data_IF_023090930349
#
_entry.id   IF_023090930349
#
_cell.length_a   1.000
_cell.length_b   1.000
_cell.length_c   1.000
_cell.angle_alpha   90.00
_cell.angle_beta   90.00
_cell.angle_gamma   90.00
#
_symmetry.space_group_name_H-M   'P 1'
#
loop_
_entity.id
_entity.type
_entity.pdbx_description
1 polymer ?
#
# COMPACT_ATOMS: atom_id res chain seq x y z
N UNK A 1 34.95 2.18 -20.77
CA UNK A 1 33.90 3.02 -21.19
C UNK A 1 32.78 1.70 -20.34
N UNK A 2 32.30 1.70 -19.05
CA UNK A 2 31.40 1.22 -18.65
C UNK A 2 30.13 1.46 -19.11
N UNK A 3 29.68 0.42 -19.21
CA UNK A 3 28.01 0.85 -19.76
C UNK A 3 27.18 1.84 -19.18
N UNK A 4 26.56 2.88 -19.27
CA UNK A 4 26.10 3.80 -18.68
C UNK A 4 24.81 3.11 -18.82
N UNK A 5 24.18 3.00 -17.42
CA UNK A 5 22.42 2.06 -16.60
C UNK A 5 22.03 3.75 -16.64
N UNK A 6 21.07 3.93 -17.17
CA UNK A 6 20.43 4.87 -17.53
C UNK A 6 19.14 4.97 -16.42
N UNK A 7 18.62 5.95 -16.08
CA UNK A 7 17.16 6.25 -15.10
C UNK A 7 16.15 4.92 -15.41
N UNK A 8 16.11 4.29 -16.46
CA UNK A 8 15.39 3.53 -16.75
C UNK A 8 15.58 2.21 -15.68
N UNK A 9 16.23 2.10 -14.93
CA UNK A 9 16.75 0.73 -14.27
C UNK A 9 16.16 0.67 -12.94
N UNK A 10 16.35 2.01 -12.38
CA UNK A 10 15.68 2.68 -10.93
C UNK A 10 15.21 3.71 -10.77
N UNK A 11 14.24 3.75 -10.14
CA UNK A 11 14.21 4.95 -8.97
C UNK A 11 15.28 5.88 -8.31
N UNK A 12 16.51 5.09 -8.60
CA UNK A 12 17.57 5.30 -7.77
C UNK A 12 18.69 5.32 -9.16
N UNK A 13 18.82 5.15 -9.97
CA UNK A 13 18.94 5.42 -11.26
C UNK A 13 20.33 6.50 -10.98
N UNK A 14 20.41 7.11 -10.15
CA UNK A 14 21.60 7.92 -9.81
C UNK A 14 22.11 8.08 -8.20
N UNK A 15 23.67 8.90 -8.20
CA UNK A 15 23.61 8.51 -6.92
C UNK A 15 24.63 10.24 -6.72
N UNK A 16 24.81 10.78 -5.44
CA UNK A 16 25.37 11.79 -5.12
C UNK A 16 27.18 11.91 -5.23
N UNK A 17 27.52 12.96 -5.56
CA UNK A 17 28.29 12.74 -5.80
C UNK A 17 29.21 13.98 -5.13
N UNK A 18 29.15 13.73 -3.77
CA UNK A 18 29.87 14.59 -2.99
C UNK A 18 29.56 16.07 -2.67
N UNK A 19 28.96 16.69 -3.74
CA UNK A 19 29.10 18.12 -4.33
C UNK A 19 29.27 18.14 -5.57
N UNK A 20 29.20 16.73 -6.44
CA UNK A 20 29.56 17.74 -8.01
C UNK A 20 28.88 17.29 -8.75
N UNK A 21 27.63 16.72 -8.16
CA UNK A 21 26.23 16.71 -8.49
C UNK A 21 25.69 14.61 -8.79
N UNK A 22 24.67 14.68 -9.24
CA UNK A 22 24.16 13.60 -9.67
C UNK A 22 25.25 12.50 -10.77
N UNK A 23 25.54 11.20 -10.23
CA UNK A 23 26.20 10.60 -11.46
C UNK A 23 25.49 9.28 -12.00
N UNK A 24 25.53 8.88 -12.65
CA UNK A 24 24.62 7.61 -13.19
C UNK A 24 25.24 6.27 -12.81
N UNK A 25 24.70 5.29 -12.35
CA UNK A 25 25.35 4.33 -11.58
C UNK A 25 25.52 3.57 -13.12
N UNK A 26 27.04 2.76 -12.66
CA UNK A 26 27.28 1.72 -13.76
C UNK A 26 27.31 0.35 -13.43
N UNK A 27 27.24 -0.65 -14.13
CA UNK A 27 27.19 -1.98 -14.62
C UNK A 27 27.95 -2.87 -13.07
N UNK A 28 28.90 -2.47 -12.86
CA UNK A 28 29.71 -2.44 -11.77
C UNK A 28 29.55 -2.15 -10.44
N UNK A 29 28.80 -0.99 -10.27
CA UNK A 29 28.06 -0.79 -9.20
C UNK A 29 26.83 -1.90 -9.27
N UNK A 30 26.37 -2.18 -9.62
CA UNK A 30 25.10 -3.22 -9.95
C UNK A 30 25.77 -4.53 -9.45
N UNK A 31 26.60 -5.07 -10.01
CA UNK A 31 27.44 -6.22 -10.00
C UNK A 31 28.14 -6.47 -8.65
N UNK A 32 28.84 -5.08 -7.75
CA UNK A 32 29.23 -5.35 -6.89
C UNK A 32 28.77 -4.82 -5.17
N UNK A 33 28.28 -3.55 -5.42
CA UNK A 33 27.67 -2.92 -4.11
C UNK A 33 26.18 -2.94 -4.00
N UNK A 34 26.00 -2.43 -5.33
CA UNK A 34 24.27 -2.20 -5.22
C UNK A 34 23.15 -3.40 -5.88
N UNK A 35 23.94 -4.26 -6.34
CA UNK A 35 22.72 -5.23 -7.60
C UNK A 35 22.86 -6.69 -6.38
N UNK A 36 23.95 -7.43 -5.85
CA UNK A 36 23.45 -8.17 -4.99
C UNK A 36 23.31 -8.60 -4.01
N UNK A 37 22.77 -9.89 -3.49
CA UNK A 37 22.06 -10.07 -2.32
C UNK A 37 23.16 -9.90 -0.79
N UNK A 38 23.91 -10.06 -1.18
CA UNK A 38 25.54 -10.00 -0.44
C UNK A 38 26.57 -8.59 -0.41
N UNK A 39 25.12 -7.31 -1.27
CA UNK A 39 25.73 -6.35 -1.41
C UNK A 39 25.63 -5.51 -0.27
N UNK A 40 25.63 -4.01 -0.21
CA UNK A 40 25.74 -3.31 0.99
C UNK A 40 24.21 -2.51 0.44
N UNK A 41 23.11 -3.23 1.64
CA UNK A 41 22.25 -3.05 1.82
C UNK A 41 21.28 -1.63 2.52
N UNK A 42 22.19 -0.82 2.90
CA UNK A 42 22.02 0.56 3.82
C UNK A 42 20.72 1.39 2.66
N UNK A 43 21.78 1.57 1.31
CA UNK A 43 20.62 2.15 -0.16
C UNK A 43 19.28 1.53 0.00
N UNK A 44 18.77 0.42 0.26
CA UNK A 44 17.47 -0.22 0.10
C UNK A 44 17.14 -0.19 1.68
N UNK A 45 16.97 0.58 2.34
CA UNK A 45 16.52 0.80 3.90
C UNK A 45 15.60 2.09 3.26
N UNK A 46 14.19 1.87 3.51
CA UNK A 46 13.28 3.04 3.36
C UNK A 46 12.71 2.99 5.09
N UNK A 47 12.10 4.28 4.60
CA UNK A 47 11.07 4.82 5.60
C UNK A 47 9.40 4.21 5.05
N UNK A 48 9.54 2.67 6.08
CA UNK A 48 8.14 2.39 6.13
C UNK A 48 6.35 2.42 7.02
N UNK A 49 6.88 3.97 7.32
CA UNK A 49 5.95 4.68 8.34
C UNK A 49 4.54 4.84 7.39
N UNK A 50 3.17 4.41 7.33
CA UNK A 50 2.03 4.70 6.94
C UNK A 50 1.07 5.18 7.66
N UNK A 51 0.19 5.59 7.32
CA UNK A 51 -1.38 5.75 7.74
C UNK A 51 -1.99 5.40 6.60
N UNK A 52 -3.39 4.24 7.00
CA UNK A 52 -4.32 3.85 6.15
C UNK A 52 -5.51 3.98 6.59
N UNK A 53 -6.65 4.32 5.79
CA UNK A 53 -8.12 4.30 5.47
C UNK A 53 -8.43 3.01 5.46
N UNK A 54 -8.72 2.72 7.05
CA UNK A 54 -9.24 0.81 6.64
C UNK A 54 -10.44 0.73 6.41
N UNK A 55 -11.01 1.48 6.96
CA UNK A 55 -13.03 0.93 6.69
C UNK A 55 -13.37 2.48 6.81
N UNK A 56 -14.45 2.50 6.11
CA UNK A 56 -15.77 3.86 6.53
C UNK A 56 -17.04 3.41 5.70
N UNK A 57 -17.68 3.10 6.73
CA UNK A 57 -18.99 2.86 6.70
C UNK A 57 -19.87 3.76 7.12
N UNK A 58 -21.14 3.82 6.06
CA UNK A 58 -22.31 4.46 6.31
C UNK A 58 -23.11 4.00 5.87
N UNK A 59 -24.53 4.00 6.97
CA UNK A 59 -25.81 3.51 7.70
C UNK A 59 -26.68 4.87 7.27
N UNK A 60 -27.50 4.39 6.81
CA UNK A 60 -28.73 4.82 6.95
C UNK A 60 -30.19 3.82 7.06
N UNK A 61 -31.05 4.30 8.37
CA UNK A 61 -32.22 3.55 8.83
C UNK A 61 -33.53 4.33 8.06
N UNK A 62 -34.24 3.73 7.45
CA UNK A 62 -36.19 4.22 7.66
C UNK A 62 -36.98 3.40 8.14
N UNK A 63 -37.64 4.36 9.31
CA UNK A 63 -38.36 3.65 10.21
C UNK A 63 -38.97 4.42 10.35
N UNK A 64 -40.63 4.57 10.67
CA UNK A 64 -41.90 5.02 10.65
C UNK A 64 -43.08 4.31 10.53
N UNK A 65 -43.92 5.61 11.20
CA UNK A 65 -45.61 4.36 11.59
C UNK A 65 -45.94 4.88 9.82
N UNK A 66 -45.96 5.63 9.29
CA UNK A 66 -46.20 5.87 7.70
C UNK A 66 -45.56 4.21 6.70
N UNK A 67 -44.24 4.88 7.04
CA UNK A 67 -43.30 3.30 6.44
C UNK A 67 -44.10 2.40 6.58
N UNK A 68 -44.41 1.61 7.71
CA UNK A 68 -44.92 0.49 8.49
C UNK A 68 -46.25 -0.26 7.78
N UNK A 69 -47.19 1.24 7.84
CA UNK A 69 -48.38 1.13 7.09
C UNK A 69 -48.49 0.61 5.76
N UNK A 70 -47.53 1.30 5.31
CA UNK A 70 -47.30 1.26 3.69
C UNK A 70 -47.30 0.33 2.83
N UNK A 71 -45.41 -0.63 3.59
CA UNK A 71 -44.38 -1.62 3.01
C UNK A 71 -44.92 -2.87 4.07
N UNK A 72 -45.50 -2.83 4.75
CA UNK A 72 -45.39 -4.05 6.12
C UNK A 72 -43.99 -4.29 6.93
N UNK A 73 -43.41 -3.20 6.26
CA UNK A 73 -41.80 -3.71 7.22
C UNK A 73 -41.31 -2.52 8.47
N UNK A 74 -40.90 -3.17 9.39
CA UNK A 74 -40.73 -2.13 10.32
C UNK A 74 -39.32 -1.33 10.28
N UNK A 75 -38.68 -1.50 9.63
CA UNK A 75 -37.64 -0.90 9.22
C UNK A 75 -36.51 -1.39 8.01
N UNK A 76 -36.08 -0.49 7.19
CA UNK A 76 -34.88 -1.04 5.96
C UNK A 76 -33.94 -0.33 6.32
N UNK A 77 -32.83 -0.96 6.46
CA UNK A 77 -31.38 -0.51 7.22
C UNK A 77 -30.46 -0.25 5.60
N UNK A 78 -29.85 0.46 5.41
CA UNK A 78 -28.99 0.53 4.52
C UNK A 78 -27.75 0.77 4.71
N UNK A 79 -26.52 0.04 4.16
CA UNK A 79 -25.16 -0.01 4.88
C UNK A 79 -24.21 -0.28 3.49
N UNK A 80 -23.32 1.24 3.58
CA UNK A 80 -22.03 0.96 2.73
C UNK A 80 -21.15 0.95 3.50
N UNK A 81 -19.94 0.15 3.45
CA UNK A 81 -18.90 -0.19 3.28
C UNK A 81 -17.47 -0.09 2.67
N UNK A 82 -16.85 0.57 2.57
CA UNK A 82 -15.50 0.71 2.11
C UNK A 82 -14.31 0.24 2.64
N UNK A 83 -13.42 -0.13 2.60
CA UNK A 83 -12.13 -0.92 3.15
C UNK A 83 -10.92 -0.86 2.33
N UNK A 84 -9.97 -0.83 2.99
CA UNK A 84 -8.98 -0.37 2.59
C UNK A 84 -9.07 0.60 1.59
N UNK A 85 -9.32 1.82 2.21
CA UNK A 85 -9.45 2.47 0.75
C UNK A 85 -8.51 3.24 0.15
N UNK A 86 -7.85 4.02 1.39
CA UNK A 86 -6.51 4.73 0.69
C UNK A 86 -5.26 4.56 1.91
N UNK A 87 -4.09 4.72 1.59
CA UNK A 87 -2.59 4.68 2.47
C UNK A 87 -2.41 5.70 2.00
N UNK A 88 -1.36 6.64 3.12
CA UNK A 88 -0.20 7.39 2.70
C UNK A 88 0.70 6.74 3.64
N UNK A 89 1.59 7.15 2.35
CA UNK A 89 2.89 6.62 2.63
C UNK A 89 4.29 6.93 2.15
N UNK A 90 5.30 7.36 2.34
CA UNK A 90 6.73 7.47 1.50
C UNK A 90 7.60 6.43 1.09
N UNK A 91 6.79 4.97 1.33
CA UNK A 91 7.50 4.02 1.24
C UNK A 91 7.01 3.59 -0.67
N UNK A 92 8.32 3.22 -1.18
CA UNK A 92 8.16 2.98 -2.50
C UNK A 92 7.53 1.68 -3.15
N UNK A 93 7.73 1.11 -2.23
CA UNK A 93 7.14 -0.87 -2.40
C UNK A 93 5.49 -0.76 -2.58
N UNK A 94 5.10 -1.54 -2.90
CA UNK A 94 3.49 -2.04 -3.35
C UNK A 94 2.26 -1.45 -1.85
N UNK A 95 2.75 -2.03 -0.89
CA UNK A 95 2.68 -2.15 0.59
C UNK A 95 3.58 -2.13 1.87
N UNK A 96 3.48 -1.13 2.39
CA UNK A 96 4.42 -0.92 3.44
C UNK A 96 4.25 -1.96 4.80
N UNK A 97 2.91 -2.40 4.79
CA UNK A 97 2.01 -3.25 6.13
C UNK A 97 2.36 -4.89 5.53
N UNK A 98 2.61 -5.00 4.38
CA UNK A 98 2.82 -6.52 3.97
C UNK A 98 4.23 -6.90 4.45
N UNK A 99 4.49 -7.97 4.94
CA UNK A 99 5.95 -8.39 5.24
C UNK A 99 5.87 -10.11 4.08
N UNK A 100 7.09 -10.70 3.96
CA UNK A 100 7.53 -11.35 3.53
C UNK A 100 7.18 -12.95 4.44
N UNK A 101 7.23 -12.81 6.18
CA UNK A 101 6.54 -13.45 6.78
C UNK A 101 5.78 -12.83 8.01
N UNK A 102 5.31 -13.61 8.61
CA UNK A 102 4.54 -12.73 9.77
C UNK A 102 4.98 -13.20 11.00
N UNK A 103 6.54 -13.71 11.03
CA UNK A 103 7.20 -14.11 12.25
C UNK A 103 7.90 -12.77 12.59
N UNK A 104 7.41 -11.90 13.84
CA UNK A 104 8.34 -10.85 14.23
C UNK A 104 9.55 -10.21 14.08
N UNK A 105 10.70 -11.37 13.84
CA UNK A 105 11.56 -11.22 13.28
C UNK A 105 11.88 -10.78 12.29
N UNK A 106 11.33 -11.14 11.42
CA UNK A 106 11.51 -10.98 9.71
C UNK A 106 10.90 -9.83 9.56
N UNK A 107 10.42 -8.72 9.80
CA UNK A 107 8.97 -7.55 9.63
C UNK A 107 9.91 -6.30 8.25
N UNK A 108 9.86 -6.15 7.93
CA UNK A 108 10.21 -5.09 7.17
C UNK A 108 10.95 -5.82 5.76
N UNK A 109 10.95 -6.79 5.58
CA UNK A 109 11.21 -7.12 3.89
C UNK A 109 10.27 -7.49 3.24
N UNK A 110 9.93 -6.42 1.84
CA UNK A 110 9.36 -6.29 0.97
C UNK A 110 9.97 -7.30 -0.08
N UNK A 111 9.29 -8.68 0.07
CA UNK A 111 9.53 -9.80 -1.23
C UNK A 111 8.38 -10.20 -1.78
N UNK A 112 7.84 -9.48 -2.90
CA UNK A 112 6.71 -10.56 -3.63
C UNK A 112 5.59 -10.52 -3.03
N UNK A 113 5.08 -9.32 -1.99
CA UNK A 113 3.90 -9.65 -1.23
C UNK A 113 3.03 -8.91 -2.14
N UNK A 114 1.70 -9.53 -2.05
CA UNK A 114 1.07 -9.28 -2.90
C UNK A 114 0.11 -7.62 -2.25
N UNK A 115 -0.29 -7.06 -2.76
CA UNK A 115 -0.67 -5.53 -2.26
C UNK A 115 -1.91 -5.98 -1.74
N UNK A 116 -2.60 -4.86 -1.05
CA UNK A 116 -3.83 -5.30 -0.19
C UNK A 116 -5.11 -5.09 -1.26
N UNK A 117 -6.07 -5.51 -1.03
CA UNK A 117 -7.49 -5.01 -2.14
C UNK A 117 -8.43 -4.02 -1.64
N UNK A 118 -8.74 -3.38 -2.19
CA UNK A 118 -9.93 -2.01 -1.54
C UNK A 118 -11.39 -2.79 -2.11
N UNK A 119 -12.18 -2.94 -1.29
CA UNK A 119 -13.37 -3.47 -1.36
C UNK A 119 -14.59 -2.68 -0.66
N UNK A 120 -15.87 -3.06 -1.39
CA UNK A 120 -17.00 -1.81 -1.24
C UNK A 120 -18.22 -3.36 -0.66
N UNK A 121 -18.69 -2.75 0.02
CA UNK A 121 -19.85 -4.09 0.56
C UNK A 121 -21.28 -2.80 0.90
N UNK A 122 -22.00 -3.55 -0.03
CA UNK A 122 -23.74 -2.90 0.45
C UNK A 122 -24.55 -3.34 0.53
N UNK A 123 -25.30 -3.43 1.69
CA UNK A 123 -26.05 -4.30 2.33
C UNK A 123 -27.26 -3.97 2.75
N UNK A 124 -28.19 -4.08 2.52
CA UNK A 124 -30.32 -4.04 3.22
C UNK A 124 -30.45 -5.12 3.61
N UNK A 125 -30.74 -4.39 4.87
CA UNK A 125 -31.64 -5.60 5.46
C UNK A 125 -33.22 -4.73 5.81
N UNK A 126 -34.00 -5.78 5.96
CA UNK A 126 -35.32 -5.91 5.85
C UNK A 126 -35.94 -6.12 7.09
N UNK A 127 -36.43 -5.28 7.98
CA UNK A 127 -37.12 -5.66 9.37
C UNK A 127 -38.32 -5.37 9.27
N UNK A 128 -39.27 -6.79 9.27
CA UNK A 128 -40.83 -7.16 9.33
C UNK A 128 -41.25 -7.66 10.69
#
# INVERSE_FOLDING_TARGET
NGGLITSVTSFRGTVHDFGAGDVALTESWYRGIGGYFSGVQEQFVEDGSWTRLREVTLSYSLRGPRFKKSTKLSSIDFSLTGRNLHIWTNFIGNDPDTNLTEVSTTRGIDYFNNPGTKSYVFKITLNY
#
